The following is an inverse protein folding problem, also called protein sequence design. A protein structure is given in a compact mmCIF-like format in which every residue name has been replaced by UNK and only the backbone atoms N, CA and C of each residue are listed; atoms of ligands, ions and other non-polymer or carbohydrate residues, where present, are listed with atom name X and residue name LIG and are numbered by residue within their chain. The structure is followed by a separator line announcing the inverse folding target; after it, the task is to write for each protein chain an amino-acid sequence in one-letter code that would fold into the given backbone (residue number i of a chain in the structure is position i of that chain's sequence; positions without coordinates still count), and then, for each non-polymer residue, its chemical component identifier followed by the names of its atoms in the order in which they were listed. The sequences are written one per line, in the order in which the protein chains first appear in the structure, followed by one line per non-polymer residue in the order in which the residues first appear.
data_IF_166787907641
#
_entry.id   IF_166787907641
#
_cell.length_a   1.000
_cell.length_b   1.000
_cell.length_c   1.000
_cell.angle_alpha   90.00
_cell.angle_beta   90.00
_cell.angle_gamma   90.00
#
_symmetry.space_group_name_H-M   'P 1'
#
loop_
_entity.id
_entity.type
_entity.pdbx_description
1 polymer ?
#
# COMPACT_ATOMS: atom_id res chain seq x y z
N UNK A 1 7.85 8.27 -10.68
CA UNK A 1 8.89 6.77 -10.73
C UNK A 1 8.33 5.71 -9.93
N UNK A 2 7.01 6.27 -8.96
CA UNK A 2 5.94 5.41 -8.33
C UNK A 2 6.40 4.59 -7.08
N UNK A 3 7.71 5.49 -6.49
CA UNK A 3 8.11 4.48 -5.15
C UNK A 3 7.65 4.92 -4.23
N UNK A 4 7.75 4.36 -3.26
CA UNK A 4 8.02 5.23 -1.62
C UNK A 4 8.90 4.97 -1.42
N UNK A 5 9.16 6.59 -0.76
CA UNK A 5 10.27 6.69 0.30
C UNK A 5 10.56 6.63 1.77
N UNK A 6 11.67 6.30 2.41
CA UNK A 6 11.52 5.96 3.34
C UNK A 6 10.79 7.01 4.49
N UNK A 7 10.80 8.15 4.24
CA UNK A 7 10.10 9.40 4.65
C UNK A 7 8.34 8.77 4.64
N UNK A 8 8.42 8.35 3.51
CA UNK A 8 6.65 8.17 3.44
C UNK A 8 6.51 6.88 4.18
N UNK A 9 7.23 6.20 4.34
CA UNK A 9 6.99 4.68 4.86
C UNK A 9 6.84 5.20 6.56
N UNK A 10 7.74 5.98 6.93
CA UNK A 10 7.71 6.53 8.18
C UNK A 10 6.21 7.12 8.74
N UNK A 11 6.37 7.98 7.69
CA UNK A 11 5.28 8.44 8.56
C UNK A 11 3.52 7.96 8.53
N UNK A 12 3.46 6.70 7.43
CA UNK A 12 2.65 5.71 7.64
C UNK A 12 2.62 4.94 8.85
N UNK A 13 3.48 4.72 9.10
CA UNK A 13 3.97 4.17 10.72
C UNK A 13 3.62 4.95 11.67
N UNK A 14 3.75 6.34 11.24
CA UNK A 14 4.07 7.01 12.54
C UNK A 14 5.44 7.09 13.08
N UNK A 15 5.71 6.95 12.66
CA UNK A 15 7.55 6.92 13.18
C UNK A 15 8.70 8.05 12.69
N UNK A 16 9.77 7.87 13.30
CA UNK A 16 10.54 9.28 12.56
C UNK A 16 11.38 8.14 11.19
N UNK A 17 12.62 8.82 10.72
CA UNK A 17 12.99 8.14 9.60
C UNK A 17 14.18 7.55 10.50
N UNK A 18 14.91 8.31 11.22
CA UNK A 18 15.74 7.68 11.99
C UNK A 18 15.38 6.60 12.87
N UNK A 19 14.26 6.33 13.60
CA UNK A 19 13.92 5.50 13.97
C UNK A 19 14.18 3.93 13.18
N UNK A 20 12.73 4.24 11.61
CA UNK A 20 12.83 3.42 10.87
C UNK A 20 13.73 2.73 10.48
N UNK A 21 15.24 3.76 10.34
CA UNK A 21 16.29 3.38 10.05
C UNK A 21 16.94 2.32 10.77
N UNK A 22 16.75 2.64 11.97
CA UNK A 22 17.86 1.90 13.37
C UNK A 22 17.15 0.25 13.53
N UNK A 23 15.56 0.23 12.90
CA UNK A 23 14.88 -0.62 12.83
C UNK A 23 15.23 -1.67 11.90
N UNK A 24 15.28 -1.42 10.97
CA UNK A 24 15.90 -2.00 9.43
C UNK A 24 17.29 -2.70 9.78
N UNK A 25 18.07 -1.69 10.45
CA UNK A 25 19.62 -2.43 10.41
C UNK A 25 19.88 -3.36 11.99
N UNK A 26 18.53 -3.10 12.74
CA UNK A 26 18.75 -3.99 14.07
C UNK A 26 17.97 -5.24 13.12
N UNK A 27 16.93 -5.34 12.65
CA UNK A 27 15.81 -6.58 12.65
C UNK A 27 16.69 -7.24 11.17
N UNK A 28 18.00 -6.85 10.53
CA UNK A 28 18.49 -7.11 9.44
C UNK A 28 17.53 -7.43 8.51
N UNK A 29 16.34 -6.68 7.96
CA UNK A 29 15.14 -6.28 7.38
C UNK A 29 15.40 -5.32 6.02
N UNK A 30 15.63 -6.44 5.03
CA UNK A 30 15.67 -5.63 3.82
C UNK A 30 14.88 -4.44 3.52
N UNK A 31 15.36 -3.43 2.92
CA UNK A 31 14.36 -2.45 2.74
C UNK A 31 12.62 -2.47 1.67
N UNK A 32 13.54 -3.38 0.80
CA UNK A 32 12.12 -3.66 -0.38
C UNK A 32 11.04 -4.48 0.49
N UNK A 33 11.42 -5.46 0.99
CA UNK A 33 10.39 -6.13 1.89
C UNK A 33 9.92 -5.52 2.71
N UNK A 34 10.72 -4.61 3.68
CA UNK A 34 9.59 -4.03 4.83
C UNK A 34 8.60 -2.63 3.73
N UNK A 35 8.98 -2.11 2.58
CA UNK A 35 8.39 -1.40 2.04
C UNK A 35 6.98 -2.27 1.39
N UNK A 36 7.07 -3.28 0.77
CA UNK A 36 6.02 -4.00 0.40
C UNK A 36 5.21 -4.67 1.26
N UNK A 37 5.21 -4.96 2.95
CA UNK A 37 4.82 -5.50 3.76
C UNK A 37 3.92 -3.89 4.37
N UNK A 38 4.44 -2.92 4.28
CA UNK A 38 4.03 -1.54 4.87
C UNK A 38 2.52 -1.03 3.61
N UNK A 39 3.42 -1.09 2.65
CA UNK A 39 1.90 -0.93 1.51
C UNK A 39 0.85 -2.00 1.10
N UNK A 40 1.59 -3.54 1.63
CA UNK A 40 0.41 -4.42 1.87
C UNK A 40 -0.51 -4.18 2.44
N UNK A 41 -0.19 -3.86 3.88
CA UNK A 41 -1.12 -3.49 4.91
C UNK A 41 -1.72 -1.97 4.54
N UNK A 42 -1.28 -1.44 3.80
CA UNK A 42 -2.20 0.14 3.76
C UNK A 42 -3.09 0.13 2.44
N UNK A 43 -2.79 -0.46 1.88
CA UNK A 43 -3.53 -0.65 0.82
C UNK A 43 -4.99 -1.44 1.25
N UNK A 44 -5.19 -2.44 1.99
CA UNK A 44 -5.45 -3.38 2.35
C UNK A 44 -6.52 -2.05 2.91
N UNK A 45 -5.69 -1.78 3.81
CA UNK A 45 -7.00 -1.05 4.38
C UNK A 45 -7.77 0.58 3.61
N UNK A 46 -7.09 1.21 2.95
CA UNK A 46 -7.68 1.81 1.35
C UNK A 46 -8.59 1.13 0.51
N UNK A 47 -8.39 0.16 0.54
CA UNK A 47 -9.37 -0.53 -0.44
C UNK A 47 -10.60 -0.94 0.10
N UNK A 48 -10.38 -0.77 1.70
CA UNK A 48 -11.57 -0.90 2.15
C UNK A 48 -12.71 0.09 2.61
N UNK A 49 -11.69 1.07 2.25
CA UNK A 49 -12.82 2.46 2.41
C UNK A 49 -13.24 3.10 1.13
N UNK A 50 -14.61 3.17 0.60
CA UNK A 50 -14.83 3.33 -0.50
C UNK A 50 -14.89 5.01 -1.44
N UNK A 51 -14.25 5.56 0.06
CA UNK A 51 -14.01 7.31 -0.48
C UNK A 51 -12.42 7.33 -0.87
N UNK A 52 -12.12 6.12 -1.35
CA UNK A 52 -10.28 6.46 -1.86
C UNK A 52 -10.81 6.04 -3.25
N UNK A 53 -10.98 6.33 -4.08
CA UNK A 53 -10.09 5.97 -5.12
C UNK A 53 -9.24 5.09 -5.91
N UNK A 54 -9.22 4.27 -6.90
CA UNK A 54 -7.93 3.91 -7.27
C UNK A 54 -6.76 3.94 -6.87
N UNK A 55 -7.12 5.34 -7.90
CA UNK A 55 -5.63 6.38 -8.23
C UNK A 55 -5.43 7.08 -7.02
N UNK A 56 -6.22 7.32 -6.12
CA UNK A 56 -5.83 7.83 -4.71
C UNK A 56 -4.78 7.03 -3.85
N UNK A 57 -5.35 5.76 -3.96
CA UNK A 57 -5.02 4.62 -3.50
C UNK A 57 -3.41 4.31 -3.86
N UNK A 58 -3.40 4.48 -4.93
CA UNK A 58 -2.11 4.04 -5.78
C UNK A 58 -1.26 5.15 -5.50
N UNK A 59 -1.73 6.44 -5.24
CA UNK A 59 -0.56 7.91 -5.28
C UNK A 59 -0.21 7.73 -3.31
N UNK A 60 -1.27 7.46 -3.25
CA UNK A 60 -1.02 7.36 -1.20
C UNK A 60 0.26 6.14 -1.16
N UNK A 61 0.44 5.31 -1.88
CA UNK A 61 1.36 4.20 -1.90
C UNK A 61 2.50 4.47 -2.29
N UNK A 62 2.67 6.06 -3.00
CA UNK A 62 3.77 6.47 -3.23
C UNK A 62 4.05 6.06 -5.24
N UNK A 63 3.25 5.42 -5.79
CA UNK A 63 3.16 5.42 -7.06
C UNK A 63 2.83 6.38 -8.40
N UNK A 64 3.27 6.89 -9.11
CA UNK A 64 3.50 8.02 -10.07
C UNK A 64 2.18 7.67 -11.08
N UNK A 65 2.42 6.52 -11.22
CA UNK A 65 1.25 5.82 -12.71
C UNK A 65 0.54 4.67 -12.14
N UNK A 66 -0.91 4.45 -12.23
CA UNK A 66 -1.64 3.85 -11.91
C UNK A 66 -1.53 2.47 -12.52
N UNK A 67 -1.07 2.51 -13.68
CA UNK A 67 -0.72 1.48 -14.35
C UNK A 67 0.82 0.18 -13.28
N UNK A 68 1.87 1.01 -12.99
CA UNK A 68 2.84 0.38 -11.88
C UNK A 68 1.76 -0.03 -10.53
N UNK A 69 1.45 0.84 -9.67
CA UNK A 69 0.55 -0.04 -9.05
C UNK A 69 -0.41 -0.52 -9.28
N UNK A 70 -1.39 -0.67 -10.39
CA UNK A 70 -2.11 -2.06 -10.35
C UNK A 70 -1.16 -3.17 -10.61
N UNK A 71 -0.20 -2.62 -11.50
CA UNK A 71 0.82 -4.57 -12.08
C UNK A 71 1.82 -5.01 -10.06
N UNK A 72 1.99 -3.74 -9.22
CA UNK A 72 2.22 -4.20 -8.07
C UNK A 72 1.17 -5.29 -7.35
N UNK A 73 0.04 -4.21 -7.35
CA UNK A 73 -0.82 -4.80 -6.85
C UNK A 73 -1.23 -6.77 -7.25
N UNK A 74 -1.44 -6.37 -8.50
CA UNK A 74 -1.63 -8.15 -8.75
C UNK A 74 -1.00 -8.72 -8.73
N UNK A 75 0.37 -8.47 -8.87
CA UNK A 75 1.63 -9.56 -8.08
C UNK A 75 1.39 -9.92 -6.57
N UNK A 76 0.93 -8.87 -5.67
CA UNK A 76 0.55 -8.74 -4.59
C UNK A 76 -0.45 -10.02 -4.24
N UNK A 77 -1.41 -9.68 -4.37
CA UNK A 77 -2.62 -10.23 -4.43
C UNK A 77 -3.19 -11.21 -5.26
N UNK A 78 -2.56 -11.46 -6.73
CA UNK A 78 -3.19 -12.04 -7.78
C UNK A 78 -4.58 -11.88 -8.32
N UNK A 79 -4.72 -10.29 -8.35
CA UNK A 79 -5.81 -10.19 -8.80
C UNK A 79 -5.36 -8.08 -9.57
N UNK A 80 -6.59 -7.81 -9.99
CA UNK A 80 -6.28 -6.36 -10.15
C UNK A 80 -7.26 -5.59 -9.27
N UNK A 81 -6.50 -4.52 -8.79
CA UNK A 81 -7.02 -3.41 -7.72
C UNK A 81 -8.71 -3.25 -8.35
N UNK A 82 -9.50 -3.20 -9.39
CA UNK A 82 -10.26 -3.07 -9.57
C UNK A 82 -11.29 -4.33 -9.35
N UNK A 83 -10.72 -5.70 -10.23
CA UNK A 83 -11.52 -6.78 -9.80
C UNK A 83 -11.46 -7.03 -8.49
N UNK A 84 -10.29 -6.94 -7.57
CA UNK A 84 -10.08 -7.45 -6.01
C UNK A 84 -11.24 -6.74 -5.18
N UNK A 85 -11.45 -5.30 -5.24
CA UNK A 85 -12.18 -4.37 -4.81
C UNK A 85 -13.34 -4.99 -4.73
N UNK A 86 -14.27 -4.74 -5.78
CA UNK A 86 -15.55 -5.96 -6.13
C UNK A 86 -15.77 -6.53 -5.74
N UNK A 87 -14.81 -7.69 -5.37
CA UNK A 87 -15.17 -9.05 -4.79
C UNK A 87 -14.77 -8.66 -3.44
N UNK A 88 -13.98 -8.03 -2.73
CA UNK A 88 -13.82 -7.90 -1.34
C UNK A 88 -13.74 -6.34 -0.77
N UNK A 89 -14.20 -5.73 -0.97
CA UNK A 89 -13.84 -4.34 -0.84
C UNK A 89 -15.80 -3.61 -1.03
N UNK A 90 -16.92 -4.16 -0.48
CA UNK A 90 -17.95 -3.42 -0.60
C UNK A 90 -18.27 -3.07 0.91
N UNK A 91 -17.76 -2.78 1.96
CA UNK A 91 -18.51 -2.85 3.23
C UNK A 91 -19.48 -2.23 3.25
N UNK A 92 -19.51 -1.42 2.37
CA UNK A 92 -21.34 -0.21 2.87
C UNK A 92 -22.09 -0.96 2.04
N UNK A 93 -21.95 -1.67 1.49
CA UNK A 93 -23.21 -2.43 0.71
C UNK A 93 -23.97 -3.41 1.17
N UNK A 94 -25.12 -2.64 1.82
CA UNK A 94 -25.97 -3.95 2.33
C UNK A 94 -26.00 -5.28 1.37
N UNK A 95 -26.30 -6.31 2.56
CA UNK A 95 -26.47 -7.65 1.83
C UNK A 95 -27.58 -7.83 1.28
N UNK A 96 -27.75 -7.99 -0.44
CA UNK A 96 -28.70 -8.25 -1.04
C UNK A 96 -29.44 -9.85 -1.12
#
# INVERSE_FOLDING_TARGET
MGRATIEQIAQALGMNVRTLQRRLEDDGVNFSDLINGVRRDLVQRYMNNPSYSLARIGDLLGYSLASSFSRWFATQFGDTPANWRAVHGKPLQPPQ
#
